data_IF_106672810669
#
_entry.id   IF_106672810669
#
_cell.length_a   1.000
_cell.length_b   1.000
_cell.length_c   1.000
_cell.angle_alpha   90.00
_cell.angle_beta   90.00
_cell.angle_gamma   90.00
#
_symmetry.space_group_name_H-M   'P 1'
#
loop_
_entity.id
_entity.type
_entity.pdbx_description
1 polymer ?
#
# COMPACT_ATOMS: atom_id res chain seq x y z
N UNK A 1 42.83 7.87 60.55
CA UNK A 1 42.97 9.57 60.41
C UNK A 1 44.41 10.07 59.48
N UNK A 2 43.66 10.46 58.20
CA UNK A 2 44.43 11.17 57.46
C UNK A 2 46.02 10.86 57.08
N UNK A 3 46.23 11.34 55.68
CA UNK A 3 45.78 12.01 54.67
C UNK A 3 47.51 11.56 53.60
N UNK A 4 46.46 11.00 52.60
CA UNK A 4 46.99 10.95 51.11
C UNK A 4 48.46 11.31 50.35
N UNK A 5 49.16 10.28 49.34
CA UNK A 5 49.67 11.36 48.39
C UNK A 5 50.90 10.43 47.49
N UNK A 6 50.84 9.50 46.87
CA UNK A 6 51.76 9.42 46.02
C UNK A 6 51.48 8.96 44.68
N UNK A 7 52.50 9.35 43.79
CA UNK A 7 52.63 9.58 42.77
C UNK A 7 52.04 9.70 41.29
N UNK A 8 52.35 11.03 40.86
CA UNK A 8 52.00 11.47 39.70
C UNK A 8 52.68 10.55 38.54
N UNK A 9 51.93 9.45 37.79
CA UNK A 9 52.85 9.28 36.68
C UNK A 9 51.85 9.27 35.05
N UNK A 10 52.02 9.84 34.30
CA UNK A 10 51.55 9.95 33.05
C UNK A 10 52.08 9.23 32.21
N UNK A 11 51.14 8.23 31.56
CA UNK A 11 51.39 7.64 30.76
C UNK A 11 49.96 7.37 29.87
N UNK A 12 49.88 8.12 28.45
CA UNK A 12 48.61 7.25 26.98
C UNK A 12 48.68 6.17 27.23
N UNK A 13 47.55 5.68 27.01
CA UNK A 13 47.35 4.18 26.24
C UNK A 13 45.80 4.66 25.81
N UNK A 14 45.94 5.04 24.76
CA UNK A 14 44.77 5.41 23.57
C UNK A 14 44.36 3.57 23.37
N UNK A 15 43.05 3.37 23.22
CA UNK A 15 42.18 2.53 21.73
C UNK A 15 41.62 1.57 22.67
N UNK A 16 39.80 2.42 21.25
CA UNK A 16 38.69 1.69 20.63
C UNK A 16 38.22 0.98 21.90
N UNK A 17 36.86 1.29 22.34
CA UNK A 17 35.76 0.92 22.49
C UNK A 17 35.00 1.53 20.93
N UNK A 18 35.29 0.47 20.05
CA UNK A 18 34.31 0.58 18.98
C UNK A 18 32.94 0.73 19.46
N UNK A 19 32.37 1.78 19.36
CA UNK A 19 30.49 2.20 19.67
C UNK A 19 30.31 1.89 18.46
N UNK A 20 30.24 0.47 18.10
CA UNK A 20 29.46 0.02 16.96
C UNK A 20 27.64 0.71 16.84
N UNK A 21 27.47 1.78 16.52
CA UNK A 21 26.41 2.02 16.39
C UNK A 21 25.86 1.41 15.16
N UNK A 22 25.49 0.14 14.97
CA UNK A 22 24.52 -0.37 13.98
C UNK A 22 23.67 0.39 13.52
N UNK A 23 23.36 1.42 12.55
CA UNK A 23 22.49 1.54 12.16
C UNK A 23 21.21 1.10 11.78
N UNK A 24 20.33 1.12 12.85
CA UNK A 24 18.97 0.46 12.96
C UNK A 24 18.50 0.91 11.65
N UNK A 25 18.21 0.56 9.92
CA UNK A 25 17.18 1.35 9.09
C UNK A 25 15.51 1.63 9.96
N UNK A 26 15.50 2.97 9.81
CA UNK A 26 14.46 3.55 10.43
C UNK A 26 13.34 3.10 8.95
N UNK A 27 12.66 1.71 8.98
CA UNK A 27 11.52 1.60 7.94
C UNK A 27 10.37 2.85 8.60
N UNK A 28 10.47 3.92 7.30
CA UNK A 28 9.54 4.47 7.75
C UNK A 28 8.15 3.69 7.83
N UNK A 29 7.38 3.99 9.12
CA UNK A 29 6.65 3.30 9.47
C UNK A 29 5.07 3.29 8.20
N UNK A 30 4.89 2.38 7.36
CA UNK A 30 3.77 2.45 6.60
C UNK A 30 2.84 2.57 6.95
N UNK A 31 2.47 3.42 6.12
CA UNK A 31 1.12 4.92 6.41
C UNK A 31 -0.16 3.61 6.58
N UNK A 32 -1.28 3.81 7.78
CA UNK A 32 -2.45 2.92 8.20
C UNK A 32 -3.37 4.18 7.92
N UNK A 33 -3.96 3.31 7.23
CA UNK A 33 -5.85 3.84 6.78
C UNK A 33 -6.78 2.60 6.93
N UNK A 34 -7.83 3.72 7.75
CA UNK A 34 -9.25 2.87 8.41
C UNK A 34 -10.24 3.81 7.40
N UNK A 35 -10.76 2.84 6.22
CA UNK A 35 -11.67 2.71 5.27
C UNK A 35 -13.62 2.28 6.02
N UNK A 36 -13.77 3.63 6.28
CA UNK A 36 -15.43 3.07 6.59
C UNK A 36 -16.44 3.76 6.02
N UNK A 37 -17.69 2.70 5.81
CA UNK A 37 -18.95 2.93 5.48
C UNK A 37 -19.89 2.02 5.74
N UNK A 38 -21.06 2.46 5.74
CA UNK A 38 -22.48 1.64 6.21
C UNK A 38 -22.45 0.48 5.86
N UNK A 39 -21.95 -0.03 4.77
CA UNK A 39 -21.88 -1.55 3.95
C UNK A 39 -21.00 -2.01 3.63
N UNK A 40 -20.61 -2.85 4.17
CA UNK A 40 -19.49 -4.05 3.02
C UNK A 40 -19.87 -5.00 1.86
N UNK A 41 -19.33 -5.48 1.22
CA UNK A 41 -19.43 -6.53 0.41
C UNK A 41 -17.89 -7.35 0.95
N UNK A 42 -18.18 -8.45 1.59
CA UNK A 42 -16.53 -9.23 1.30
C UNK A 42 -16.53 -9.63 0.52
N UNK A 43 -17.38 -10.55 -0.56
CA UNK A 43 -16.47 -11.46 -1.49
C UNK A 43 -17.21 -12.96 -0.80
N UNK A 44 -17.62 -13.73 -0.05
CA UNK A 44 -17.55 -14.00 0.58
C UNK A 44 -18.84 -14.82 1.08
N UNK A 45 -19.99 -13.77 1.76
CA UNK A 45 -21.39 -14.12 2.03
C UNK A 45 -22.37 -13.30 1.43
N UNK A 46 -23.54 -14.39 1.41
CA UNK A 46 -24.21 -13.39 0.34
C UNK A 46 -24.95 -12.50 1.10
N UNK A 47 -24.46 -12.29 2.32
CA UNK A 47 -24.98 -10.68 2.91
C UNK A 47 -23.99 -9.62 3.16
N UNK A 48 -24.65 -8.18 3.00
CA UNK A 48 -23.63 -6.95 3.34
C UNK A 48 -23.40 -7.21 4.76
N UNK A 49 -22.04 -7.16 4.97
CA UNK A 49 -21.73 -6.48 6.70
C UNK A 49 -22.07 -4.70 6.93
N UNK A 50 -22.71 -4.85 8.02
CA UNK A 50 -23.11 -3.32 8.16
C UNK A 50 -21.90 -2.77 8.96
N UNK A 51 -22.04 -1.46 8.87
CA UNK A 51 -20.89 -0.48 9.53
C UNK A 51 -18.98 -1.41 9.05
N UNK A 52 -19.28 -1.24 8.03
CA UNK A 52 -17.70 -2.00 7.28
C UNK A 52 -16.45 -1.16 7.73
N UNK A 53 -15.47 -1.48 8.17
CA UNK A 53 -13.99 -1.23 8.09
C UNK A 53 -12.80 -1.78 7.42
N UNK A 54 -11.97 -1.41 6.62
CA UNK A 54 -11.11 -2.18 6.43
C UNK A 54 -9.94 -1.27 6.69
N UNK A 55 -8.87 -2.11 7.29
CA UNK A 55 -7.75 -1.26 7.54
C UNK A 55 -6.70 -1.83 6.59
N UNK A 56 -5.82 -0.57 6.43
CA UNK A 56 -4.68 -0.74 5.27
C UNK A 56 -3.53 -0.58 5.69
N UNK A 57 -2.65 -1.19 5.66
CA UNK A 57 -1.41 -0.64 6.37
C UNK A 57 -0.20 -1.06 4.79
N UNK A 58 0.28 0.06 4.32
CA UNK A 58 1.28 0.31 3.01
C UNK A 58 -0.11 -0.26 1.59
N UNK A 59 0.33 -1.58 0.86
CA UNK A 59 -0.29 -1.83 -0.03
C UNK A 59 -1.02 -3.46 0.79
N UNK A 60 -1.02 -3.66 1.42
CA UNK A 60 -1.97 -4.63 2.13
C UNK A 60 -2.60 -4.04 3.26
N UNK A 61 -4.50 -5.04 3.16
CA UNK A 61 -4.85 -5.00 4.36
C UNK A 61 -4.87 -6.08 5.44
N UNK A 62 -4.93 -4.88 6.59
CA UNK A 62 -4.66 -5.99 7.78
C UNK A 62 -5.91 -6.21 8.65
N UNK A 63 -6.73 -5.92 8.51
CA UNK A 63 -8.00 -6.08 9.28
C UNK A 63 -9.19 -5.53 8.27
N UNK A 64 -10.30 -6.84 8.48
CA UNK A 64 -11.51 -6.24 7.79
C UNK A 64 -13.03 -6.79 9.04
N UNK A 65 -13.90 -6.20 8.77
CA UNK A 65 -14.85 -6.46 9.62
C UNK A 65 -15.43 -5.50 9.85
N UNK A 66 -16.43 -5.46 10.74
CA UNK A 66 -17.66 -4.61 11.34
C UNK A 66 -16.66 -4.19 13.21
N UNK A 67 -16.98 -2.92 13.80
CA UNK A 67 -16.34 -2.21 15.25
C UNK A 67 -14.88 -2.74 15.48
N UNK A 68 -14.00 -2.73 14.55
CA UNK A 68 -12.45 -2.83 14.54
C UNK A 68 -12.22 -1.57 15.15
N UNK A 69 -11.07 -2.41 16.14
CA UNK A 69 -10.05 -1.49 16.76
C UNK A 69 -9.07 -0.60 15.70
N UNK A 70 -9.21 0.47 15.92
CA UNK A 70 -8.63 1.54 14.31
C UNK A 70 -7.55 2.16 15.56
N UNK A 71 -6.00 1.37 14.83
CA UNK A 71 -5.07 2.41 15.08
C UNK A 71 -5.04 3.83 14.92
N UNK A 72 -4.20 4.29 16.40
CA UNK A 72 -4.06 5.85 16.59
C UNK A 72 -3.65 6.56 16.16
N UNK A 73 -2.86 5.97 15.13
CA UNK A 73 -2.00 6.49 13.79
C UNK A 73 -2.63 6.35 12.55
N UNK A 74 -4.05 6.28 12.45
CA UNK A 74 -4.70 5.87 11.15
C UNK A 74 -5.47 7.03 10.66
N UNK A 75 -4.99 7.27 9.46
CA UNK A 75 -5.87 8.16 9.06
C UNK A 75 -7.45 7.65 8.18
N UNK A 76 -8.49 8.48 9.18
CA UNK A 76 -9.70 7.47 8.73
C UNK A 76 -10.29 8.24 7.76
N UNK A 77 -10.87 7.65 6.64
CA UNK A 77 -12.06 8.02 5.51
C UNK A 77 -13.38 7.44 6.11
N UNK A 78 -13.95 8.63 6.39
CA UNK A 78 -15.78 8.05 6.11
C UNK A 78 -16.08 8.28 4.46
N UNK A 79 -16.58 6.82 4.51
CA UNK A 79 -17.60 7.41 3.10
C UNK A 79 -18.78 7.44 3.12
N UNK A 80 -19.35 7.18 4.55
CA UNK A 80 -21.39 7.52 4.75
C UNK A 80 -21.78 6.04 4.09
N UNK A 81 -23.08 6.20 3.45
CA UNK A 81 -23.93 5.22 2.89
C UNK A 81 -23.41 4.60 2.18
N UNK A 82 -21.92 4.86 1.45
CA UNK A 82 -21.38 3.76 0.68
C UNK A 82 -21.60 2.51 0.52
N UNK A 83 -21.01 1.46 -0.01
CA UNK A 83 -20.61 -0.36 0.23
C UNK A 83 -19.25 0.16 -0.05
N UNK A 84 -18.12 -0.41 0.66
CA UNK A 84 -17.00 -1.09 0.23
C UNK A 84 -17.08 -2.75 -0.45
N UNK A 85 -16.68 -2.28 -1.20
CA UNK A 85 -16.36 -3.78 -2.26
C UNK A 85 -14.69 -3.96 -2.40
N UNK A 86 -14.04 -5.25 -2.66
CA UNK A 86 -13.11 -5.55 -3.16
C UNK A 86 -13.16 -5.11 -4.88
N UNK A 87 -11.82 -4.40 -5.40
CA UNK A 87 -11.90 -3.88 -6.56
C UNK A 87 -12.07 -5.46 -7.53
N UNK A 88 -13.07 -4.60 -8.50
CA UNK A 88 -13.71 -5.61 -10.15
C UNK A 88 -12.23 -5.66 -10.83
N UNK A 89 -12.30 -7.61 -11.43
CA UNK A 89 -11.18 -7.93 -12.04
C UNK A 89 -11.94 -8.09 -13.28
N UNK A 90 -11.15 -7.78 -14.31
CA UNK A 90 -12.06 -7.41 -15.74
C UNK A 90 -10.65 -8.90 -16.27
N UNK A 91 -11.50 -10.01 -16.34
CA UNK A 91 -10.43 -11.28 -17.44
C UNK A 91 -10.52 -11.41 -18.29
N UNK A 92 -11.14 -10.20 -19.24
CA UNK A 92 -10.88 -10.14 -20.87
C UNK A 92 -11.06 -8.57 -21.38
N UNK A 93 -10.02 -8.03 -21.66
CA UNK A 93 -9.82 -6.84 -22.03
C UNK A 93 -8.96 -6.15 -23.25
N UNK A 94 -9.43 -5.38 -24.10
CA UNK A 94 -8.42 -4.96 -25.38
C UNK A 94 -8.30 -3.53 -24.96
N UNK A 95 -6.92 -3.66 -24.08
CA UNK A 95 -6.36 -2.13 -23.80
C UNK A 95 -5.82 -1.11 -25.51
N UNK A 96 -5.35 -2.01 -26.36
CA UNK A 96 -4.64 -1.41 -27.82
C UNK A 96 -5.84 -1.28 -29.21
N UNK A 97 -6.84 -1.99 -28.69
CA UNK A 97 -7.85 -2.24 -29.74
C UNK A 97 -9.15 -1.44 -29.41
N UNK A 98 -9.50 -0.43 -30.09
CA UNK A 98 -10.93 -0.08 -30.31
C UNK A 98 -11.34 -0.91 -30.71
N UNK A 99 -12.90 -1.29 -29.80
CA UNK A 99 -13.83 -2.38 -30.50
C UNK A 99 -14.97 -1.94 -31.49
N UNK A 100 -14.76 -1.69 -32.44
CA UNK A 100 -15.52 -1.07 -33.65
C UNK A 100 -16.85 -1.58 -33.89
N UNK A 101 -17.17 -2.21 -32.81
CA UNK A 101 -18.05 -3.04 -32.87
C UNK A 101 -18.82 -4.34 -34.02
N UNK A 102 -18.12 -3.73 -35.12
CA UNK A 102 -18.46 -4.87 -36.49
C UNK A 102 -17.03 -5.44 -37.25
N UNK A 103 -15.98 -6.08 -36.50
CA UNK A 103 -15.33 -6.66 -37.20
C UNK A 103 -14.94 -7.05 -38.32
N UNK A 104 -15.86 -7.04 -39.32
CA UNK A 104 -16.07 -7.08 -40.95
C UNK A 104 -16.09 -6.03 -41.60
N UNK A 105 -16.83 -5.08 -40.82
CA UNK A 105 -16.60 -3.53 -41.60
C UNK A 105 -14.77 -3.03 -41.05
N UNK A 106 -14.55 -2.77 -40.19
CA UNK A 106 -13.38 -2.71 -39.87
C UNK A 106 -12.04 -3.32 -40.45
N UNK A 107 -12.06 -4.92 -40.72
CA UNK A 107 -11.39 -5.66 -41.55
C UNK A 107 -11.26 -5.28 -43.14
N UNK A 108 -12.79 -4.57 -43.54
CA UNK A 108 -12.99 -4.31 -45.09
C UNK A 108 -11.94 -2.80 -45.23
N UNK A 109 -12.31 -1.92 -43.97
CA UNK A 109 -11.74 -0.64 -44.01
C UNK A 109 -10.17 -1.20 -43.91
N UNK A 110 -9.63 -1.92 -43.22
CA UNK A 110 -7.76 -2.04 -43.32
C UNK A 110 -7.67 -2.80 -44.45
N UNK A 111 -8.31 -3.36 -45.40
CA UNK A 111 -7.95 -4.03 -46.56
C UNK A 111 -7.91 -2.62 -47.44
N UNK A 112 -8.57 -1.70 -47.47
CA UNK A 112 -8.55 -0.71 -48.60
C UNK A 112 -7.75 0.21 -48.29
N UNK A 113 -7.03 0.35 -46.78
CA UNK A 113 -6.12 1.37 -46.51
C UNK A 113 -4.56 0.61 -47.00
N UNK A 114 -3.42 1.09 -47.61
CA UNK A 114 -2.19 0.37 -47.56
C UNK A 114 -1.31 0.73 -46.42
N UNK A 115 -0.26 -0.19 -46.54
CA UNK A 115 0.67 -0.41 -44.72
C UNK A 115 1.10 1.19 -44.34
N UNK A 116 1.46 2.47 -45.33
CA UNK A 116 1.76 3.54 -44.99
C UNK A 116 0.36 4.23 -44.09
N UNK A 117 -0.66 4.18 -44.30
CA UNK A 117 -1.83 4.76 -43.70
C UNK A 117 -2.53 3.71 -42.69
N UNK A 118 -2.06 2.37 -42.39
CA UNK A 118 -2.36 1.73 -41.34
C UNK A 118 -1.38 2.35 -40.08
N UNK A 119 -0.24 2.74 -39.94
CA UNK A 119 0.72 3.05 -39.68
C UNK A 119 0.47 4.28 -38.52
N UNK A 120 -0.11 5.40 -38.87
CA UNK A 120 -0.79 6.33 -38.78
C UNK A 120 -1.89 6.81 -37.71
#
# INVERSE_FOLDING_TARGET
>A
MNILGWGRWSRLVPAILAFAIGAIPIRAADNVIALKAAHMFDGKSKSLVPNGVVIVQGDKIIDVGSNLAVPGNAQIIDLGDATLAPGFMDAHTHHTLDYSGDYNVRRLQELDLNVSEQAI
#
